data_IF_179371543724
#
_entry.id   IF_179371543724
#
_cell.length_a   1.000
_cell.length_b   1.000
_cell.length_c   1.000
_cell.angle_alpha   90.00
_cell.angle_beta   90.00
_cell.angle_gamma   90.00
#
_symmetry.space_group_name_H-M   'P 1'
#
loop_
_entity.id
_entity.type
_entity.pdbx_description
1 polymer ?
#
# COMPACT_ATOMS: atom_id res chain seq x y z
N UNK A 1 1.39 22.31 9.91
CA UNK A 1 2.16 21.19 10.57
C UNK A 1 3.24 20.44 9.49
N UNK A 2 4.56 20.76 9.16
CA UNK A 2 5.40 20.04 8.18
C UNK A 2 5.72 19.00 8.88
N UNK A 3 4.89 17.96 9.66
CA UNK A 3 6.03 16.81 9.74
C UNK A 3 6.24 15.94 8.53
N UNK A 4 7.54 15.75 9.25
CA UNK A 4 8.39 14.61 8.26
C UNK A 4 8.76 13.24 9.43
N UNK A 5 8.04 12.30 8.91
CA UNK A 5 8.31 11.29 9.33
C UNK A 5 8.23 10.13 8.50
N UNK A 6 8.91 9.07 8.88
CA UNK A 6 9.01 7.44 8.24
C UNK A 6 7.76 6.91 9.53
N UNK A 7 7.13 5.82 8.32
CA UNK A 7 5.79 5.13 8.43
C UNK A 7 5.68 3.62 8.28
N UNK A 8 6.11 2.83 8.96
CA UNK A 8 5.43 1.26 8.84
C UNK A 8 4.49 0.93 8.74
N UNK A 9 3.70 0.23 7.77
CA UNK A 9 2.69 -0.32 8.15
C UNK A 9 2.50 -1.94 8.28
N UNK A 10 2.61 -2.44 8.65
CA UNK A 10 2.19 -4.22 8.62
C UNK A 10 0.87 -4.76 8.45
N UNK A 11 1.02 -5.49 7.28
CA UNK A 11 -0.44 -5.79 6.78
C UNK A 11 -0.01 -7.59 7.06
N UNK A 12 0.67 -7.88 7.99
CA UNK A 12 1.46 -9.52 8.48
C UNK A 12 0.48 -9.96 9.43
N UNK A 13 -0.54 -9.10 9.98
CA UNK A 13 -1.64 -9.66 11.22
C UNK A 13 -2.80 -10.93 10.26
N UNK A 14 -3.34 -11.09 11.09
CA UNK A 14 -4.65 -12.27 10.78
C UNK A 14 -5.35 -11.17 10.15
N UNK A 15 -6.19 -11.38 8.84
CA UNK A 15 -7.45 -10.99 8.73
C UNK A 15 -8.79 -11.88 8.73
N UNK A 16 -9.77 -11.69 9.30
CA UNK A 16 -10.28 -12.09 9.40
C UNK A 16 -11.90 -11.90 8.26
N UNK A 17 -11.87 -11.10 7.67
CA UNK A 17 -12.67 -10.20 6.97
C UNK A 17 -11.91 -9.83 5.58
N UNK A 18 -12.42 -9.03 4.78
CA UNK A 18 -11.94 -8.53 3.83
C UNK A 18 -11.15 -7.11 4.49
N UNK A 19 -10.71 -5.41 4.08
CA UNK A 19 -10.55 -4.59 4.51
C UNK A 19 -9.71 -3.44 3.78
N UNK A 20 -10.88 -2.28 4.56
CA UNK A 20 -10.13 -1.18 3.73
C UNK A 20 -9.41 -0.12 4.43
N UNK A 21 -8.36 0.29 4.35
CA UNK A 21 -7.33 0.81 4.74
C UNK A 21 -6.56 1.98 4.09
N UNK A 22 -6.75 3.18 5.18
CA UNK A 22 -6.35 4.35 4.62
C UNK A 22 -5.35 5.62 5.44
N UNK A 23 -4.26 5.85 4.55
CA UNK A 23 -3.15 6.38 5.12
C UNK A 23 -2.81 7.68 4.40
N UNK A 24 -2.84 8.55 5.75
CA UNK A 24 -2.23 10.04 4.87
C UNK A 24 -1.11 10.49 5.62
N UNK A 25 0.05 11.18 4.17
CA UNK A 25 1.45 11.47 4.68
C UNK A 25 1.30 12.77 4.06
N UNK A 26 1.73 13.68 4.93
CA UNK A 26 2.40 15.21 4.27
C UNK A 26 3.54 14.99 3.76
N UNK A 27 4.67 14.64 4.28
CA UNK A 27 5.90 14.61 4.07
C UNK A 27 6.58 13.59 4.41
N UNK A 28 7.22 12.86 3.70
CA UNK A 28 7.98 11.59 4.42
C UNK A 28 8.44 10.27 3.68
N UNK A 29 8.50 8.90 4.30
CA UNK A 29 8.31 8.12 3.61
C UNK A 29 7.69 6.85 4.24
N UNK A 30 6.64 6.07 3.30
CA UNK A 30 5.90 4.99 4.19
C UNK A 30 6.30 3.58 3.28
N UNK A 31 6.65 2.86 4.11
CA UNK A 31 7.08 1.06 4.20
C UNK A 31 5.90 -0.02 4.17
N UNK A 32 5.10 -0.89 3.14
CA UNK A 32 4.24 -1.26 3.34
C UNK A 32 4.34 -2.57 3.02
N UNK A 33 4.16 -3.42 4.19
CA UNK A 33 4.80 -4.84 4.12
C UNK A 33 3.26 -5.82 3.96
N UNK A 34 3.67 -6.42 2.67
CA UNK A 34 2.29 -7.25 2.44
C UNK A 34 2.40 -8.69 2.29
N UNK A 35 1.99 -9.45 3.34
CA UNK A 35 2.34 -11.33 3.04
C UNK A 35 1.34 -11.67 1.67
N UNK A 36 2.11 -12.44 1.53
CA UNK A 36 1.79 -13.21 0.26
C UNK A 36 0.47 -14.21 -0.05
N UNK A 37 -0.19 -14.16 0.89
CA UNK A 37 -1.51 -14.57 0.64
C UNK A 37 -3.21 -13.29 0.74
N UNK A 38 -2.22 -12.51 0.96
CA UNK A 38 -3.47 -10.90 0.92
C UNK A 38 -3.47 -10.83 -0.66
N UNK A 39 -4.11 -10.69 -1.23
CA UNK A 39 -4.67 -9.82 -2.43
C UNK A 39 -5.10 -8.22 -2.06
N UNK A 40 -4.59 -7.15 -2.50
CA UNK A 40 -4.13 -6.22 -2.83
C UNK A 40 -4.05 -5.43 -3.19
N UNK A 41 -4.71 -4.10 -3.38
CA UNK A 41 -5.56 -3.09 -4.44
C UNK A 41 -5.18 -1.55 -3.81
N UNK A 42 -4.00 -1.25 -4.47
CA UNK A 42 -3.79 0.06 -3.83
C UNK A 42 -3.82 1.06 -4.79
N UNK A 43 -4.72 1.89 -4.58
CA UNK A 43 -5.47 3.35 -4.96
C UNK A 43 -4.51 4.57 -4.48
N UNK A 44 -3.52 5.12 -5.22
CA UNK A 44 -2.90 6.11 -5.10
C UNK A 44 -3.14 7.70 -5.24
N UNK A 45 -3.13 8.01 -4.47
CA UNK A 45 -3.48 9.54 -4.58
C UNK A 45 -2.28 10.64 -3.87
N UNK A 46 -1.30 11.32 -4.73
CA UNK A 46 -0.26 11.80 -4.74
C UNK A 46 0.65 13.05 -5.46
N UNK A 47 1.08 14.16 -5.07
CA UNK A 47 1.26 15.34 -5.52
C UNK A 47 2.87 15.28 -6.38
N UNK A 48 3.71 14.96 -5.33
CA UNK A 48 5.09 15.10 -5.33
C UNK A 48 6.11 13.59 -4.36
N UNK A 49 5.29 12.75 -4.99
CA UNK A 49 5.55 11.46 -4.20
C UNK A 49 5.83 10.44 -4.93
N UNK A 50 6.84 9.31 -4.95
CA UNK A 50 7.37 8.11 -5.53
C UNK A 50 6.71 6.90 -5.33
N UNK A 51 6.72 5.77 -5.74
CA UNK A 51 5.81 4.22 -5.23
C UNK A 51 6.72 3.39 -5.97
N UNK A 52 7.18 2.80 -5.48
CA UNK A 52 7.69 1.43 -5.81
C UNK A 52 6.88 0.37 -5.20
N UNK A 53 6.55 -0.73 -6.18
CA UNK A 53 5.00 -1.83 -5.70
C UNK A 53 5.78 -2.81 -6.85
N UNK A 54 7.01 -3.16 -6.71
CA UNK A 54 7.09 -4.67 -7.54
C UNK A 54 6.51 -5.79 -7.37
N UNK A 55 5.81 -6.36 -8.55
CA UNK A 55 5.18 -7.67 -8.64
C UNK A 55 3.83 -6.89 -8.54
N UNK A 56 3.26 -5.68 -8.88
CA UNK A 56 1.93 -5.02 -8.87
C UNK A 56 1.48 -5.00 -10.07
N UNK A 57 0.42 -5.52 -10.71
CA UNK A 57 0.16 -5.05 -12.23
C UNK A 57 -0.53 -3.41 -11.98
N UNK A 58 0.26 -2.16 -13.01
CA UNK A 58 -0.16 -1.24 -12.87
C UNK A 58 -1.35 -0.38 -13.43
N UNK A 59 -2.22 -0.25 -13.65
CA UNK A 59 -3.50 0.58 -14.51
C UNK A 59 -3.44 2.07 -13.81
N UNK A 60 -2.63 3.11 -14.33
CA UNK A 60 -3.09 4.69 -13.81
C UNK A 60 -2.60 4.74 -12.40
N UNK A 61 -3.15 4.71 -11.75
CA UNK A 61 -3.23 4.96 -9.99
C UNK A 61 -3.58 3.89 -9.42
N UNK A 62 -4.13 2.58 -9.57
CA UNK A 62 -4.12 1.47 -9.30
C UNK A 62 -3.19 0.74 -9.58
N UNK A 63 -2.36 -0.04 -8.06
CA UNK A 63 -1.96 -1.08 -8.48
C UNK A 63 -2.48 -2.18 -7.76
N UNK A 64 -2.94 -3.36 -8.43
CA UNK A 64 -3.30 -4.83 -8.45
C UNK A 64 -2.14 -5.89 -7.92
N UNK A 65 -2.30 -6.77 -7.24
CA UNK A 65 -1.46 -7.82 -6.27
C UNK A 65 -1.95 -9.30 -7.42
N UNK A 66 -0.99 -9.64 -7.67
CA UNK A 66 -1.35 -10.76 -9.20
C UNK A 66 -1.98 -11.95 -8.62
N UNK A 67 -2.72 -12.17 -7.25
CA UNK A 67 -2.89 -13.13 -6.49
C UNK A 67 -4.72 -12.68 -6.32
N UNK A 68 -5.12 -11.07 -6.43
CA UNK A 68 -5.74 -10.53 -6.23
C UNK A 68 -7.64 -11.69 -6.59
N UNK A 69 -7.53 -12.12 -7.73
CA UNK A 69 -8.35 -13.00 -8.11
C UNK A 69 -8.76 -14.72 -6.82
N UNK A 70 -7.86 -14.86 -6.82
CA UNK A 70 -7.52 -16.07 -5.88
C UNK A 70 -7.47 -15.75 -4.38
N UNK A 71 -7.05 -14.58 -4.24
CA UNK A 71 -6.91 -14.19 -2.70
C UNK A 71 -7.89 -14.51 -1.48
N UNK A 72 -7.98 -15.89 -0.87
CA UNK A 72 -9.02 -15.50 0.20
C UNK A 72 -9.34 -14.67 1.29
N UNK A 73 -8.56 -13.67 1.03
CA UNK A 73 -8.85 -12.06 1.87
C UNK A 73 -7.98 -10.86 0.72
N UNK A 74 -8.97 -10.09 1.15
CA UNK A 74 -9.32 -8.70 -0.08
C UNK A 74 -8.72 -7.45 0.86
N UNK A 75 -7.75 -6.47 0.56
CA UNK A 75 -7.61 -5.30 1.12
C UNK A 75 -7.43 -4.23 0.37
N UNK A 76 -8.10 -3.33 0.39
CA UNK A 76 -8.38 -1.93 -0.97
C UNK A 76 -7.96 -0.89 0.10
N UNK A 77 -6.20 -0.61 -0.21
CA UNK A 77 -5.78 0.22 0.25
C UNK A 77 -5.65 1.62 -0.60
N UNK A 78 -5.56 2.62 0.35
CA UNK A 78 -5.70 3.80 -0.17
C UNK A 78 -4.62 4.83 0.06
N UNK A 79 -4.37 5.49 -0.32
CA UNK A 79 -2.66 6.11 -0.18
C UNK A 79 -2.40 7.39 -0.32
N UNK A 80 -2.60 8.35 0.45
CA UNK A 80 -2.76 9.97 0.45
C UNK A 80 -1.42 10.36 0.56
N UNK A 81 -0.45 10.80 -0.23
CA UNK A 81 0.77 11.21 0.16
C UNK A 81 1.07 12.84 -1.34
N UNK A 82 1.78 13.68 -0.26
CA UNK A 82 2.06 15.18 -0.65
C UNK A 82 3.37 15.03 -1.01
N UNK A 83 4.60 14.51 -0.64
CA UNK A 83 5.92 14.76 -1.07
C UNK A 83 6.89 13.36 -0.21
N UNK A 84 7.03 13.05 -1.14
CA UNK A 84 8.52 11.67 -0.42
C UNK A 84 7.70 10.41 -1.13
N UNK A 85 8.49 9.00 -0.38
CA UNK A 85 8.85 7.80 -0.75
C UNK A 85 7.70 6.55 -0.31
N UNK A 86 7.12 6.31 -1.14
CA UNK A 86 6.10 5.31 -0.82
C UNK A 86 6.99 3.32 -1.98
N UNK A 87 7.26 2.23 -0.33
CA UNK A 87 7.76 1.37 -1.01
C UNK A 87 6.52 0.43 -0.53
N UNK A 88 6.24 -0.18 -1.05
CA UNK A 88 5.39 -1.30 -1.13
C UNK A 88 6.82 -2.92 -1.04
N UNK A 89 6.52 -3.85 -0.15
CA UNK A 89 6.96 -5.13 -0.24
C UNK A 89 6.53 -6.17 -0.04
N UNK A 90 6.83 -7.04 -0.48
CA UNK A 90 6.52 -8.51 -0.35
C UNK A 90 7.19 -9.11 0.75
N UNK A 91 6.32 -9.73 1.97
CA UNK A 91 7.04 -10.29 3.11
C UNK A 91 6.53 -11.64 3.14
N UNK A 92 7.48 -12.92 3.34
CA UNK A 92 7.60 -14.40 3.32
C UNK A 92 6.47 -14.67 4.23
#
# INVERSE_FOLDING_TARGET
MGGVGSVTLGLEGDWPEDARVSVEMGVGALEVRIPADLGVRIHRESFLASIDADGFERSGRTYLSRNWEDAGRRIDLEITAALGDIDVVWVP
#
